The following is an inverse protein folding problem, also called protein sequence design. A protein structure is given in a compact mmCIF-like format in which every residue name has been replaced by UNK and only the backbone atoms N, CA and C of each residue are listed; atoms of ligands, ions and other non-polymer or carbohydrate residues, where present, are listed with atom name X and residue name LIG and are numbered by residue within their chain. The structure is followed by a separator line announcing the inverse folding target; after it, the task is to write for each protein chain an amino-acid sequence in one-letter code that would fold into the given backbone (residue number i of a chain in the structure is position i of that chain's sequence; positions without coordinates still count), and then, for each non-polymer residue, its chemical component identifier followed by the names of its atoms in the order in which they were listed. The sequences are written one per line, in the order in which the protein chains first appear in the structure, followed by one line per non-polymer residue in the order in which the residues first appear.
data_IF_187457176917
#
_entry.id   IF_187457176917
#
_cell.length_a   1.000
_cell.length_b   1.000
_cell.length_c   1.000
_cell.angle_alpha   90.00
_cell.angle_beta   90.00
_cell.angle_gamma   90.00
#
_symmetry.space_group_name_H-M   'P 1'
#
loop_
_entity.id
_entity.type
_entity.pdbx_description
1 polymer ?
#
# COMPACT_ATOMS: atom_id res chain seq x y z
N UNK A 1 2.78 9.84 -1.08
CA UNK A 1 2.33 8.26 -1.52
C UNK A 1 2.97 7.20 -1.95
N UNK A 2 3.12 5.97 -1.01
CA UNK A 2 3.80 4.84 -0.97
C UNK A 2 2.77 4.08 -0.83
N UNK A 3 2.98 2.65 -1.29
CA UNK A 3 2.65 1.73 -0.32
C UNK A 3 3.40 1.03 0.12
N UNK A 4 5.14 1.01 -0.22
CA UNK A 4 5.87 -0.23 0.29
C UNK A 4 6.02 -1.51 0.32
N UNK A 5 5.94 -2.34 -0.69
CA UNK A 5 5.58 -3.43 -0.25
C UNK A 5 6.69 -4.52 -0.04
N UNK A 6 6.95 -4.70 1.14
CA UNK A 6 7.89 -4.91 2.16
C UNK A 6 7.64 -6.34 2.33
N UNK A 7 6.93 -7.52 1.76
CA UNK A 7 7.16 -8.64 1.38
C UNK A 7 5.75 -9.19 0.57
N UNK A 8 5.70 -9.93 -0.38
CA UNK A 8 5.45 -10.58 -1.27
C UNK A 8 3.44 -11.32 -0.28
N UNK A 9 4.20 -11.60 0.59
CA UNK A 9 2.69 -11.93 1.10
C UNK A 9 2.06 -10.62 2.23
N UNK A 10 0.58 -10.09 1.89
CA UNK A 10 0.35 -9.03 2.60
C UNK A 10 0.40 -8.62 3.76
N UNK A 11 0.08 -9.54 4.20
CA UNK A 11 0.48 -9.61 6.31
C UNK A 11 1.65 -9.48 6.45
N UNK A 12 2.51 -10.04 5.96
CA UNK A 12 3.68 -10.14 6.49
C UNK A 12 4.45 -8.27 6.30
N UNK A 13 4.08 -7.68 4.81
CA UNK A 13 4.45 -6.40 4.47
C UNK A 13 3.61 -5.78 5.65
N UNK A 14 2.41 -5.67 5.71
CA UNK A 14 1.46 -4.79 7.03
C UNK A 14 2.42 -5.53 8.32
N UNK A 15 2.61 -6.06 8.70
CA UNK A 15 3.20 -6.29 9.89
C UNK A 15 4.66 -6.22 10.34
N UNK A 16 5.39 -5.67 9.08
CA UNK A 16 6.72 -5.02 8.96
C UNK A 16 6.47 -3.81 8.88
N UNK A 17 5.53 -2.80 8.74
CA UNK A 17 5.51 -1.32 8.74
C UNK A 17 5.35 -1.16 10.07
N UNK A 18 6.40 0.09 10.31
CA UNK A 18 6.39 1.25 11.42
C UNK A 18 5.22 1.73 11.94
N UNK A 19 5.01 1.26 13.15
CA UNK A 19 3.38 2.20 13.96
C UNK A 19 3.02 3.44 13.30
N UNK A 20 3.54 4.59 12.81
CA UNK A 20 3.63 5.49 11.94
C UNK A 20 2.79 5.38 10.51
N UNK A 21 2.89 4.35 9.82
CA UNK A 21 3.02 3.90 8.16
C UNK A 21 1.53 2.77 8.34
N UNK A 22 1.27 2.40 9.58
CA UNK A 22 0.01 1.45 9.25
C UNK A 22 -1.23 2.25 9.24
N UNK A 23 -1.20 3.51 9.72
CA UNK A 23 -2.52 3.75 9.65
C UNK A 23 -2.59 5.11 8.10
N UNK A 24 -1.36 5.62 8.08
CA UNK A 24 -0.97 6.38 6.74
C UNK A 24 -1.27 5.82 6.00
N UNK A 25 -0.80 4.50 5.32
CA UNK A 25 -0.90 3.66 4.42
C UNK A 25 -2.21 3.35 3.70
N UNK A 26 -3.17 3.15 5.07
CA UNK A 26 -4.45 3.04 4.56
C UNK A 26 -5.33 4.05 3.93
N UNK A 27 -4.96 5.35 4.63
CA UNK A 27 -5.60 6.72 3.95
C UNK A 27 -5.31 6.67 2.63
N UNK A 28 -3.35 6.61 2.45
CA UNK A 28 -2.69 6.73 1.19
C UNK A 28 -3.52 5.74 -0.36
N UNK A 29 -3.82 4.14 0.68
CA UNK A 29 -4.45 2.86 0.11
C UNK A 29 -5.82 3.46 -0.44
N UNK A 30 -6.97 4.01 0.04
CA UNK A 30 -8.22 4.38 0.12
C UNK A 30 -8.47 5.68 -1.32
N UNK A 31 -7.64 6.66 -1.13
CA UNK A 31 -6.87 7.56 -1.75
C UNK A 31 -6.78 7.34 -3.41
N UNK A 32 -5.92 6.36 -3.26
CA UNK A 32 -5.28 5.49 -4.63
C UNK A 32 -6.76 4.76 -5.01
N UNK A 33 -7.16 3.89 -4.57
CA UNK A 33 -8.40 3.18 -4.83
C UNK A 33 -9.55 3.46 -5.12
N UNK A 34 -10.05 4.46 -4.56
CA UNK A 34 -10.84 5.53 -5.09
C UNK A 34 -10.95 6.16 -5.98
N UNK A 35 -9.52 6.67 -6.39
CA UNK A 35 -9.25 7.38 -7.40
C UNK A 35 -9.53 6.42 -8.75
N UNK A 36 -8.96 5.49 -8.76
CA UNK A 36 -8.79 4.46 -9.40
C UNK A 36 -10.53 3.93 -10.40
N UNK A 37 -11.07 3.93 -8.89
CA UNK A 37 -12.36 3.62 -9.28
C UNK A 37 -13.06 5.03 -10.15
N UNK A 38 -12.90 6.28 -9.78
CA UNK A 38 -13.39 7.40 -10.75
C UNK A 38 -12.93 7.15 -11.75
N UNK A 39 -11.65 7.24 -12.00
CA UNK A 39 -11.05 6.99 -13.41
C UNK A 39 -11.55 6.00 -14.17
N UNK A 40 -12.08 5.26 -13.22
CA UNK A 40 -12.29 4.10 -14.11
C UNK A 40 -14.56 4.16 -14.35
N UNK A 41 -15.21 5.67 -14.06
CA UNK A 41 -16.06 5.84 -14.46
C UNK A 41 -17.40 5.72 -13.39
N UNK A 42 -16.67 5.34 -11.73
CA UNK A 42 -17.80 5.59 -10.77
C UNK A 42 -17.68 6.94 -10.15
N UNK A 43 -18.96 7.15 -10.18
CA UNK A 43 -19.72 8.35 -9.70
C UNK A 43 -19.90 8.40 -8.31
N UNK A 44 -19.84 7.62 -7.34
CA UNK A 44 -20.43 6.99 -5.94
C UNK A 44 -20.21 7.74 -4.86
N UNK A 45 -20.92 8.48 -4.47
CA UNK A 45 -20.80 9.91 -3.99
C UNK A 45 -20.14 9.59 -2.41
N UNK A 46 -19.74 8.29 -1.85
CA UNK A 46 -18.70 7.74 -0.40
C UNK A 46 -17.54 7.47 -0.90
N UNK A 47 -17.01 7.76 -2.13
CA UNK A 47 -15.49 7.48 -2.71
C UNK A 47 -14.59 8.92 -2.71
N UNK A 48 -13.79 9.05 -1.92
CA UNK A 48 -12.89 9.96 -1.82
C UNK A 48 -12.63 10.66 -3.31
N UNK A 49 -12.66 12.16 -3.15
CA UNK A 49 -12.42 12.63 -4.19
C UNK A 49 -10.66 12.37 -5.04
N UNK A 50 -10.75 12.54 -5.90
CA UNK A 50 -9.89 11.86 -7.44
C UNK A 50 -8.52 12.91 -6.51
N UNK A 51 -7.37 12.12 -6.56
CA UNK A 51 -6.22 12.88 -5.77
C UNK A 51 -4.66 12.20 -6.42
N UNK A 52 -3.94 12.34 -6.53
CA UNK A 52 -2.86 11.87 -6.85
C UNK A 52 -2.99 11.00 -8.78
N UNK A 53 -3.80 11.76 -9.44
CA UNK A 53 -4.22 10.83 -10.72
C UNK A 53 -2.50 10.38 -11.50
N UNK A 54 -1.59 11.60 -11.87
CA UNK A 54 -0.60 11.01 -12.51
C UNK A 54 0.39 10.65 -11.56
N UNK A 55 0.35 10.12 -10.16
CA UNK A 55 0.89 8.80 -9.24
C UNK A 55 1.16 7.82 -9.62
N UNK A 56 2.47 7.44 -9.91
CA UNK A 56 2.72 6.17 -10.44
C UNK A 56 1.92 4.77 -9.90
N UNK A 57 1.72 4.61 -8.62
CA UNK A 57 0.38 4.03 -7.95
C UNK A 57 -0.70 3.76 -8.47
N UNK A 58 -1.15 5.57 -8.65
CA UNK A 58 -2.62 5.60 -9.02
C UNK A 58 -2.89 5.38 -10.18
N UNK A 59 -1.71 5.53 -11.04
CA UNK A 59 -2.03 4.70 -12.86
C UNK A 59 -1.85 3.42 -13.65
N UNK A 60 -1.16 3.10 -11.93
CA UNK A 60 -0.83 1.13 -11.61
C UNK A 60 -2.36 0.45 -11.37
N UNK A 61 -3.15 1.28 -10.06
CA UNK A 61 -4.01 0.64 -9.62
C UNK A 61 -5.72 1.22 -10.68
N UNK A 62 -5.61 2.01 -11.73
CA UNK A 62 -6.59 2.32 -12.58
C UNK A 62 -6.18 1.43 -13.65
N UNK A 63 -4.89 0.82 -14.26
CA UNK A 63 -5.16 0.09 -15.45
C UNK A 63 -5.34 -1.46 -15.36
N UNK A 64 -5.59 -1.59 -14.34
CA UNK A 64 -5.74 -3.21 -14.20
C UNK A 64 -6.47 -3.45 -12.98
N UNK A 65 -7.48 -4.13 -13.45
CA UNK A 65 -8.38 -4.97 -12.32
C UNK A 65 -7.35 -5.79 -11.19
N UNK A 66 -6.69 -6.43 -11.60
CA UNK A 66 -5.55 -7.12 -11.10
C UNK A 66 -4.88 -6.70 -10.30
N UNK A 67 -4.41 -5.18 -10.55
CA UNK A 67 -3.31 -4.17 -9.64
C UNK A 67 -4.25 -3.59 -8.83
N UNK A 68 -5.87 -3.21 -8.81
CA UNK A 68 -6.37 -2.46 -7.88
C UNK A 68 -6.39 -3.46 -6.56
N UNK A 69 -7.18 -4.72 -7.13
CA UNK A 69 -6.99 -6.25 -6.29
C UNK A 69 -5.85 -6.51 -5.26
N UNK A 70 -4.41 -6.67 -5.75
CA UNK A 70 -3.32 -6.48 -5.05
C UNK A 70 -3.18 -5.14 -4.18
N UNK A 71 -3.74 -3.84 -4.67
CA UNK A 71 -3.66 -2.90 -3.36
C UNK A 71 -5.05 -2.59 -2.49
N UNK A 72 -6.07 -3.47 -2.87
CA UNK A 72 -6.64 -3.75 -1.52
C UNK A 72 -6.66 -5.16 -0.76
N UNK A 73 -6.08 -5.68 -1.24
CA UNK A 73 -5.27 -6.99 -0.38
C UNK A 73 -4.69 -6.73 0.62
N UNK A 74 -3.50 -5.73 -0.01
CA UNK A 74 -2.44 -5.00 1.00
C UNK A 74 -2.93 -4.32 1.99
N UNK A 75 -4.19 -3.35 1.42
CA UNK A 75 -5.08 -2.44 2.10
C UNK A 75 -5.93 -3.06 3.66
N UNK A 76 -6.36 -4.45 2.96
CA UNK A 76 -6.93 -5.71 3.66
C UNK A 76 -6.23 -6.08 5.12
N UNK A 77 -4.86 -6.10 4.91
CA UNK A 77 -3.61 -6.23 5.39
C UNK A 77 -3.02 -5.51 6.35
N UNK A 78 -3.41 -4.22 5.92
CA UNK A 78 -2.75 -2.86 6.82
C UNK A 78 -4.28 -2.93 8.07
N UNK A 79 -5.75 -3.28 7.69
CA UNK A 79 -6.92 -2.61 8.51
C UNK A 79 -6.70 -4.36 9.69
N UNK A 80 -6.36 -5.21 9.12
CA UNK A 80 -5.81 -5.83 10.11
C UNK A 80 -4.96 -5.66 10.77
N UNK A 81 -3.82 -5.74 10.64
CA UNK A 81 -2.77 -4.91 11.50
C UNK A 81 -3.35 -3.67 12.08
N UNK A 82 -3.87 -2.67 12.18
CA UNK A 82 -4.13 -1.71 12.82
C UNK A 82 -5.00 -1.97 13.64
N UNK A 83 -6.04 -3.05 13.65
CA UNK A 83 -7.46 -3.79 14.49
C UNK A 83 -6.29 -4.15 15.33
N UNK A 84 -5.78 -5.02 15.25
CA UNK A 84 -4.77 -6.36 15.67
C UNK A 84 -3.97 -5.03 16.75
N UNK A 85 -2.66 -4.37 16.45
CA UNK A 85 -1.60 -3.47 16.75
C UNK A 85 -2.20 -2.43 17.71
N UNK A 86 -3.18 -1.48 17.41
CA UNK A 86 -4.03 -0.77 18.05
C UNK A 86 -5.24 -0.92 18.96
N UNK A 87 -5.16 -2.45 19.18
CA UNK A 87 -6.38 -3.09 20.03
C UNK A 87 -7.51 -2.71 19.76
N UNK A 88 -8.22 -1.64 18.46
CA UNK A 88 -9.36 -1.41 18.19
C UNK A 88 -10.21 -2.92 18.34
N UNK A 89 -11.61 -2.08 18.27
CA UNK A 89 -12.52 -2.77 17.85
C UNK A 89 -13.58 -2.74 16.69
N UNK A 90 -13.02 -1.56 16.02
CA UNK A 90 -13.96 -1.14 14.75
C UNK A 90 -12.78 -0.85 13.62
N UNK A 91 -12.85 -1.39 12.42
CA UNK A 91 -12.00 -0.84 11.27
C UNK A 91 -11.31 0.19 10.93
N UNK A 92 -10.55 0.50 10.47
CA UNK A 92 -10.26 1.62 9.99
C UNK A 92 -10.76 2.73 8.97
N UNK A 93 -11.16 3.50 9.03
CA UNK A 93 -12.06 4.30 8.46
C UNK A 93 -12.01 4.19 6.70
N UNK A 94 -10.53 4.37 6.52
CA UNK A 94 -10.27 4.47 5.71
C UNK A 94 -10.79 2.68 4.61
N UNK A 95 -10.67 2.12 5.16
CA UNK A 95 -11.38 0.78 5.34
C UNK A 95 -12.58 0.34 4.89
N UNK A 96 -13.26 0.71 5.49
CA UNK A 96 -14.68 0.69 5.56
C UNK A 96 -14.95 1.55 4.07
N UNK A 97 -14.51 2.57 2.98
CA UNK A 97 -14.62 2.81 2.35
C UNK A 97 -14.35 2.38 0.63
N UNK A 98 -13.20 1.83 1.51
CA UNK A 98 -12.48 0.63 0.78
C UNK A 98 -13.43 -0.70 -0.14
N UNK A 99 -13.81 -1.60 1.23
CA UNK A 99 -14.92 -2.90 1.40
C UNK A 99 -16.40 -2.58 0.78
N UNK A 100 -16.72 -1.48 0.67
CA UNK A 100 -17.96 -0.83 -0.10
C UNK A 100 -17.73 -0.72 -1.61
N UNK A 101 -16.66 -0.90 -1.99
CA UNK A 101 -15.83 -1.09 -3.56
C UNK A 101 -16.21 -2.09 -3.77
N UNK A 102 -17.56 -2.44 -4.96
CA UNK A 102 -17.51 -4.03 -5.23
C UNK A 102 -16.64 -3.35 -6.57
N UNK A 103 -15.44 -4.02 -7.25
CA UNK A 103 -14.45 -4.51 -7.82
C UNK A 103 -15.08 -4.82 -9.38
N UNK A 104 -16.10 -5.52 -9.36
CA UNK A 104 -17.19 -6.60 -10.85
C UNK A 104 -17.81 -4.98 -11.08
N UNK A 105 -17.98 -3.74 -10.37
CA UNK A 105 -18.97 -2.41 -10.72
C UNK A 105 -18.12 -1.62 -11.67
N UNK A 106 -16.50 -1.59 -11.64
CA UNK A 106 -15.68 -1.16 -12.30
C UNK A 106 -15.25 -1.44 -13.65
N UNK A 107 -15.31 -0.78 -14.62
CA UNK A 107 -14.59 -1.24 -16.08
C UNK A 107 -13.39 -0.87 -16.18
N UNK A 108 -12.52 -2.19 -15.72
CA UNK A 108 -11.22 -1.09 -15.71
C UNK A 108 -10.51 -1.74 -16.90
N UNK A 109 -9.37 -1.14 -17.74
CA UNK A 109 -8.99 -1.47 -18.98
C UNK A 109 -8.54 -2.54 -19.22
N UNK A 110 -8.04 -3.07 -18.14
CA UNK A 110 -7.08 -5.16 -18.09
C UNK A 110 -7.88 -5.50 -17.00
N UNK A 111 -7.73 -6.91 -17.56
CA UNK A 111 -7.43 -8.02 -16.38
C UNK A 111 -6.41 -8.41 -15.16
N UNK A 112 -5.12 -8.14 -16.47
CA UNK A 112 -3.94 -8.48 -16.40
C UNK A 112 -3.03 -8.07 -15.72
N UNK A 113 -2.55 -8.99 -14.18
CA UNK A 113 -1.91 -7.66 -13.59
C UNK A 113 -0.08 -7.40 -14.56
N UNK A 114 0.08 -5.96 -14.21
CA UNK A 114 1.37 -5.39 -14.62
C UNK A 114 2.54 -5.03 -13.10
N UNK A 115 3.66 -4.78 -13.84
CA UNK A 115 4.65 -4.54 -12.76
C UNK A 115 4.20 -3.61 -11.29
N UNK A 116 4.51 -4.00 -10.25
CA UNK A 116 4.15 -2.94 -9.07
C UNK A 116 5.13 -1.73 -9.77
N UNK A 117 4.93 -0.55 -9.25
CA UNK A 117 5.93 0.76 -9.32
C UNK A 117 6.39 0.62 -8.26
N UNK A 118 7.63 0.92 -8.76
CA UNK A 118 8.55 1.74 -7.58
C UNK A 118 8.66 3.34 -7.72
N UNK A 119 8.08 3.34 -6.59
CA UNK A 119 7.61 5.23 -6.34
C UNK A 119 8.47 5.49 -5.02
N UNK A 120 9.87 5.24 -5.73
CA UNK A 120 11.09 5.50 -4.65
C UNK A 120 11.96 6.26 -5.62
N UNK A 121 13.50 7.30 -4.50
CA UNK A 121 14.39 7.67 -5.67
C UNK A 121 15.34 6.31 -6.74
N UNK A 122 15.84 6.95 -7.61
CA UNK A 122 16.59 6.27 -8.27
C UNK A 122 17.61 5.00 -8.02
N UNK A 123 18.44 5.59 -6.82
CA UNK A 123 19.20 4.59 -5.82
C UNK A 123 18.70 3.13 -5.45
N UNK A 124 17.45 3.54 -4.61
CA UNK A 124 16.75 2.34 -4.04
C UNK A 124 16.28 1.43 -5.65
N UNK A 125 15.90 1.64 -6.81
CA UNK A 125 15.32 0.67 -7.53
C UNK A 125 15.80 -0.92 -8.03
N UNK A 126 15.09 -1.45 -7.95
CA UNK A 126 15.26 -3.11 -8.24
C UNK A 126 14.56 -3.36 -9.58
N UNK A 127 14.71 -3.44 -10.86
CA UNK A 127 13.86 -4.15 -11.47
C UNK A 127 13.34 -5.34 -11.80
N UNK A 128 14.23 -6.52 -11.07
CA UNK A 128 14.14 -7.75 -10.82
C UNK A 128 13.33 -8.25 -9.65
N UNK A 129 13.54 -7.35 -8.17
CA UNK A 129 12.78 -7.41 -7.26
C UNK A 129 12.15 -6.12 -6.60
N UNK A 130 11.09 -5.72 -6.61
CA UNK A 130 10.18 -4.96 -6.40
C UNK A 130 9.93 -4.84 -4.48
N UNK A 131 10.12 -5.90 -3.68
CA UNK A 131 10.45 -6.56 -2.52
C UNK A 131 11.61 -6.00 -1.99
N UNK A 132 12.89 -6.39 -2.25
CA UNK A 132 14.14 -5.93 -2.26
C UNK A 132 14.04 -4.25 -2.29
N UNK A 133 13.55 -3.71 -3.84
CA UNK A 133 13.63 -2.19 -3.62
C UNK A 133 13.23 -1.50 -2.67
N UNK A 134 12.04 -2.11 -2.50
CA UNK A 134 10.99 -1.38 -0.99
C UNK A 134 11.67 -1.28 0.16
N UNK A 135 12.27 -2.52 0.59
CA UNK A 135 12.82 -2.94 1.97
C UNK A 135 14.33 -2.09 2.10
N UNK A 136 15.43 -1.97 1.16
CA UNK A 136 16.72 -0.90 1.26
C UNK A 136 15.75 0.89 1.22
N UNK A 137 15.00 1.15 0.31
CA UNK A 137 14.21 2.29 0.15
C UNK A 137 13.35 2.45 1.94
N UNK A 138 13.00 1.65 2.56
CA UNK A 138 12.60 1.56 3.67
C UNK A 138 13.27 1.37 4.74
N UNK A 139 14.38 0.88 4.60
CA UNK A 139 15.81 0.69 5.36
C UNK A 139 16.70 2.20 5.62
N UNK A 140 17.13 3.13 4.36
CA UNK A 140 17.80 3.82 4.06
C UNK A 140 16.96 5.38 4.51
N UNK A 141 15.67 5.78 4.10
CA UNK A 141 14.82 6.78 4.72
C UNK A 141 13.85 6.55 5.63
N UNK A 142 13.51 5.21 6.22
CA UNK A 142 12.78 5.47 7.04
C UNK A 142 13.33 5.02 8.69
N UNK A 143 14.12 4.09 8.23
CA UNK A 143 14.45 3.31 9.76
C UNK A 143 15.10 4.13 11.00
N UNK A 144 15.44 5.73 10.34
CA UNK A 144 16.23 6.65 11.56
C UNK A 144 14.32 7.33 12.52
N UNK A 145 14.00 6.76 12.21
CA UNK A 145 12.73 7.78 12.83
C UNK A 145 11.56 6.53 13.49
N UNK A 146 11.67 5.98 12.40
CA UNK A 146 11.00 4.94 12.45
C UNK A 146 10.48 4.15 13.93
N UNK A 147 9.06 3.64 14.27
CA UNK A 147 9.02 3.11 15.59
C UNK A 147 8.05 2.00 15.63
N UNK A 148 8.63 0.31 16.12
CA UNK A 148 7.92 -0.63 16.43
C UNK A 148 7.32 -0.98 17.77
N UNK A 149 6.93 0.08 18.13
CA UNK A 149 6.84 0.04 19.78
C UNK A 149 5.43 -1.52 20.19
N UNK A 150 5.00 -1.90 19.55
CA UNK A 150 3.94 -2.80 19.53
C UNK A 150 3.82 -3.95 18.77
N UNK A 151 5.06 -4.03 18.01
CA UNK A 151 5.50 -5.17 17.00
C UNK A 151 7.04 -5.48 17.18
N UNK A 152 7.38 -6.65 16.64
CA UNK A 152 8.57 -6.67 16.36
C UNK A 152 9.34 -5.86 15.51
N UNK A 153 10.78 -5.55 15.28
CA UNK A 153 11.45 -5.02 14.86
C UNK A 153 11.57 -5.75 13.05
N UNK A 154 11.27 -5.45 11.97
CA UNK A 154 11.90 -6.59 10.53
C UNK A 154 13.17 -7.50 10.82
N UNK A 155 12.87 -8.47 10.99
CA UNK A 155 14.43 -9.01 10.79
C UNK A 155 15.30 -8.64 9.70
N UNK A 156 14.59 -8.47 8.31
CA UNK A 156 15.41 -7.97 7.52
C UNK A 156 16.15 -6.77 7.18
N UNK A 157 15.43 -5.85 8.36
CA UNK A 157 16.22 -4.37 8.55
C UNK A 157 17.85 -4.30 8.76
N UNK A 158 18.03 -5.00 9.83
CA UNK A 158 19.27 -5.21 10.24
C UNK A 158 20.43 -5.41 8.64
N UNK A 159 20.07 -6.05 8.28
CA UNK A 159 20.86 -6.74 7.22
C UNK A 159 20.68 -5.65 5.98
N UNK A 160 20.21 -4.50 5.91
CA UNK A 160 20.06 -3.56 5.17
C UNK A 160 21.11 -2.10 5.52
N UNK A 161 20.78 -2.09 6.79
CA UNK A 161 21.17 -1.04 7.45
C UNK A 161 22.76 -1.47 8.05
N UNK A 162 23.24 -2.54 7.59
CA UNK A 162 25.18 -3.03 7.81
C UNK A 162 25.39 -3.02 6.27
N UNK A 163 24.86 -2.87 5.29
CA UNK A 163 25.21 -2.33 4.00
C UNK A 163 25.70 -0.82 3.94
N UNK A 164 25.37 0.33 4.93
CA UNK A 164 25.95 1.14 4.71
C UNK A 164 27.30 1.91 4.97
#
# INVERSE_FOLDING_TARGET
MNVFWLDEDPRLAAHYHCDQHVNKLLLEAAQVLCTAARENGSEADYLYQSTHVDHPVTRWATESRANWLRLRDHAEALNAEFVERYEKTEDHASWTVIDRIDPDEIAFPSEEPTPRPQAMPEEYRNPDDTVAAYRAYYAGEKAEWAEWRYTDEPSWLEEYLELE
#
